data_IF_969966162792
#
_entry.id   IF_969966162792
#
_cell.length_a   1.000
_cell.length_b   1.000
_cell.length_c   1.000
_cell.angle_alpha   90.00
_cell.angle_beta   90.00
_cell.angle_gamma   90.00
#
_symmetry.space_group_name_H-M   'P 1'
#
loop_
_entity.id
_entity.type
_entity.pdbx_description
1 polymer ?
#
# COMPACT_ATOMS: atom_id res chain seq x y z
N UNK A 1 14.87 27.12 5.31
CA UNK A 1 14.40 26.27 6.13
C UNK A 1 14.04 24.82 5.32
N UNK A 2 14.21 23.91 6.33
CA UNK A 2 14.29 22.58 5.71
C UNK A 2 13.01 22.06 5.65
N UNK A 3 12.58 21.51 3.87
CA UNK A 3 11.69 21.03 3.88
C UNK A 3 11.90 19.35 3.95
N UNK A 4 11.14 18.67 4.71
CA UNK A 4 11.41 16.90 4.70
C UNK A 4 10.13 17.01 3.17
N UNK A 5 10.41 16.40 2.40
CA UNK A 5 10.59 15.70 0.95
C UNK A 5 8.91 15.18 1.83
N UNK A 6 7.54 15.58 0.81
CA UNK A 6 6.98 15.19 1.17
C UNK A 6 6.69 13.90 0.50
N UNK A 7 5.33 12.71 0.92
CA UNK A 7 5.59 11.46 0.32
C UNK A 7 4.59 11.95 -0.76
N UNK A 8 4.62 10.87 -1.90
CA UNK A 8 3.73 11.44 -3.22
C UNK A 8 2.22 10.79 -2.73
N UNK A 9 1.89 10.41 -1.73
CA UNK A 9 0.68 9.79 -1.36
C UNK A 9 -0.10 11.32 -1.25
N UNK A 10 -1.81 11.02 -1.58
CA UNK A 10 -2.98 11.79 -1.45
C UNK A 10 -3.44 11.04 -0.22
N UNK A 11 -4.48 11.97 0.84
CA UNK A 11 -4.53 11.44 1.87
C UNK A 11 -5.49 10.20 1.69
N UNK A 12 -6.06 9.93 0.87
CA UNK A 12 -7.10 8.53 0.64
C UNK A 12 -5.93 7.49 0.01
N UNK A 13 -5.23 7.99 0.09
CA UNK A 13 -4.13 6.63 -0.43
C UNK A 13 -3.04 6.58 1.32
N UNK A 14 -2.91 7.50 1.44
CA UNK A 14 -2.44 7.56 3.09
C UNK A 14 -3.24 6.88 3.83
N UNK A 15 -4.99 6.95 3.71
CA UNK A 15 -5.89 6.11 4.80
C UNK A 15 -5.53 4.86 4.11
N UNK A 16 -5.93 4.17 2.77
CA UNK A 16 -5.89 2.81 2.50
C UNK A 16 -4.34 2.04 2.68
N UNK A 17 -3.35 2.85 2.56
CA UNK A 17 -2.18 1.81 3.15
C UNK A 17 -2.42 1.74 4.26
N UNK A 18 -2.43 2.70 5.41
CA UNK A 18 -2.60 2.30 6.93
C UNK A 18 -3.39 1.35 7.27
N UNK A 19 -4.41 1.29 6.72
CA UNK A 19 -5.50 0.04 6.91
C UNK A 19 -4.82 -1.32 6.18
N UNK A 20 -4.20 -1.45 5.38
CA UNK A 20 -3.78 -2.35 4.78
C UNK A 20 -2.91 -3.02 5.05
N UNK A 21 -1.43 -1.93 5.87
CA UNK A 21 -0.59 -2.58 6.29
C UNK A 21 -0.61 -2.62 7.43
N UNK A 22 -1.68 -2.19 8.42
CA UNK A 22 -1.75 -2.04 9.95
C UNK A 22 -1.65 -3.70 10.27
N UNK A 23 -1.33 -4.66 11.47
CA UNK A 23 -1.59 -5.54 12.12
C UNK A 23 -2.79 -5.88 11.88
N UNK A 24 -3.54 -6.89 12.13
CA UNK A 24 -4.63 -7.41 12.34
C UNK A 24 -4.68 -8.48 12.90
N UNK A 25 -5.38 -9.06 13.93
CA UNK A 25 -5.81 -10.59 14.35
C UNK A 25 -4.38 -11.21 14.66
N UNK A 26 -3.19 -10.29 14.92
CA UNK A 26 -2.02 -11.01 15.89
C UNK A 26 -1.28 -11.19 14.16
N UNK A 27 -1.26 -10.83 13.10
CA UNK A 27 -0.47 -10.94 11.67
C UNK A 27 -0.16 -9.77 11.17
N UNK A 28 1.07 -9.52 11.01
CA UNK A 28 1.54 -8.69 9.87
C UNK A 28 1.98 -8.74 8.76
N UNK A 29 0.69 -7.66 8.31
CA UNK A 29 1.25 -7.60 6.96
C UNK A 29 1.98 -7.83 5.87
N UNK A 30 2.82 -8.55 5.29
CA UNK A 30 3.87 -8.45 4.29
C UNK A 30 3.67 -7.43 2.85
N UNK A 31 5.12 -6.67 2.61
CA UNK A 31 5.27 -6.38 1.22
C UNK A 31 5.16 -6.99 0.28
N UNK A 32 5.74 -8.14 0.68
CA UNK A 32 5.75 -9.28 -0.69
C UNK A 32 4.80 -9.36 -0.93
N UNK A 33 2.98 -10.12 -0.43
CA UNK A 33 1.88 -10.03 -0.58
C UNK A 33 1.18 -9.48 -1.29
N UNK A 34 1.38 -7.80 -1.18
CA UNK A 34 1.01 -6.84 -1.80
C UNK A 34 -0.14 -6.35 -1.45
N UNK A 35 -1.09 -4.89 -1.66
CA UNK A 35 -1.88 -4.52 -1.32
C UNK A 35 -2.96 -5.11 -1.94
N UNK A 36 -3.86 -6.19 -1.20
CA UNK A 36 -5.53 -6.99 -1.09
C UNK A 36 -6.12 -6.11 -2.14
N UNK A 37 -6.77 -7.16 -3.07
CA UNK A 37 -7.95 -6.71 -3.96
C UNK A 37 -9.13 -7.60 -3.39
N UNK A 38 -10.02 -6.96 -3.41
CA UNK A 38 -10.95 -7.52 -3.80
C UNK A 38 -11.81 -7.77 -5.18
N UNK A 39 -12.36 -9.19 -4.90
CA UNK A 39 -12.63 -9.15 -6.73
C UNK A 39 -14.92 -9.17 -6.70
N UNK A 40 -14.88 -8.86 -7.66
CA UNK A 40 -16.39 -8.87 -8.12
C UNK A 40 -16.99 -9.89 -8.02
N UNK A 41 -17.80 -10.39 -7.15
CA UNK A 41 -18.58 -11.38 -7.17
C UNK A 41 -20.15 -11.80 -7.96
N UNK A 42 -20.27 -10.73 -9.03
CA UNK A 42 -21.23 -11.24 -9.91
C UNK A 42 -21.54 -10.20 -10.79
N UNK A 43 -22.11 -10.10 -12.16
CA UNK A 43 -22.36 -9.68 -13.12
C UNK A 43 -21.34 -9.79 -14.19
N UNK A 44 -20.73 -8.87 -15.28
CA UNK A 44 -20.11 -9.49 -16.39
C UNK A 44 -18.78 -9.29 -15.96
N UNK A 45 -18.49 -9.04 -14.61
CA UNK A 45 -16.26 -8.53 -14.21
C UNK A 45 -16.39 -9.92 -13.02
N UNK A 46 -17.22 -10.61 -12.88
CA UNK A 46 -17.09 -11.85 -11.92
C UNK A 46 -15.47 -12.52 -11.65
N UNK A 47 -14.60 -12.61 -10.58
CA UNK A 47 -13.83 -13.16 -10.85
C UNK A 47 -12.74 -11.63 -10.79
N UNK A 48 -12.70 -10.99 -11.12
CA UNK A 48 -12.15 -9.73 -11.63
C UNK A 48 -11.71 -8.75 -10.57
N UNK A 49 -10.37 -8.38 -10.22
CA UNK A 49 -10.61 -7.49 -9.20
C UNK A 49 -11.09 -6.16 -9.07
N UNK A 50 -11.32 -5.84 -7.97
CA UNK A 50 -12.08 -4.49 -7.88
C UNK A 50 -10.99 -3.49 -7.71
N UNK A 51 -10.77 -2.90 -8.24
CA UNK A 51 -9.54 -1.71 -8.22
C UNK A 51 -9.99 -0.17 -7.17
N UNK A 52 -9.89 -0.26 -6.20
CA UNK A 52 -10.52 0.87 -5.36
C UNK A 52 -9.84 2.83 -6.41
N UNK A 53 -10.58 3.65 -5.80
CA UNK A 53 -10.15 4.91 -6.87
C UNK A 53 -8.51 5.38 -6.16
N UNK A 54 -8.44 5.00 -4.70
CA UNK A 54 -6.85 5.03 -4.55
C UNK A 54 -5.71 4.73 -4.66
N UNK A 55 -6.46 2.94 -5.65
CA UNK A 55 -5.49 2.66 -5.96
C UNK A 55 -4.96 2.46 -7.32
N UNK A 56 -6.44 3.15 -8.23
CA UNK A 56 -6.21 3.53 -9.19
C UNK A 56 -5.08 4.27 -9.99
N UNK A 57 -5.48 5.50 -8.70
CA UNK A 57 -4.77 6.78 -8.94
C UNK A 57 -3.62 6.63 -8.92
N UNK A 58 -2.60 5.80 -7.84
CA UNK A 58 -1.53 4.91 -7.46
C UNK A 58 -1.15 4.18 -8.85
N UNK A 59 -1.97 3.48 -9.80
CA UNK A 59 -1.52 2.69 -10.50
C UNK A 59 -1.06 4.29 -11.80
N UNK A 60 -1.87 4.76 -12.10
CA UNK A 60 -1.38 5.84 -13.00
C UNK A 60 -0.69 6.63 -12.88
N UNK A 61 0.22 7.04 -11.57
CA UNK A 61 1.37 7.54 -11.20
C UNK A 61 3.08 6.76 -11.57
N UNK A 62 2.19 5.58 -11.41
CA UNK A 62 3.29 4.53 -11.20
C UNK A 62 4.20 4.01 -9.79
N UNK A 63 3.42 4.30 -9.07
CA UNK A 63 3.18 3.86 -7.54
C UNK A 63 3.31 2.37 -6.97
N UNK A 64 2.25 1.70 -7.79
CA UNK A 64 2.54 0.57 -7.49
C UNK A 64 2.00 0.22 -9.03
N UNK A 65 2.33 -1.53 -9.11
CA UNK A 65 1.53 -2.05 -10.34
C UNK A 65 0.89 -3.51 -9.79
N UNK A 66 0.29 -3.70 -11.05
CA UNK A 66 -0.86 -5.42 -10.58
C UNK A 66 0.55 -6.53 -10.78
N UNK A 67 0.13 -7.33 -9.93
CA UNK A 67 0.56 -8.64 -10.22
C UNK A 67 0.26 -9.75 -9.51
N UNK A 68 0.36 -11.03 -9.60
CA UNK A 68 0.09 -12.68 -9.40
C UNK A 68 0.72 -12.09 -7.43
N UNK A 69 0.29 -12.26 -6.49
CA UNK A 69 0.73 -12.45 -5.21
C UNK A 69 0.89 -13.53 -4.63
N UNK A 70 1.80 -14.12 -4.14
CA UNK A 70 2.14 -15.70 -3.89
C UNK A 70 1.31 -16.64 -3.76
N UNK A 71 0.34 -16.18 -3.40
CA UNK A 71 -1.00 -17.11 -3.58
C UNK A 71 -2.03 -17.35 -4.66
N UNK A 72 -0.89 -16.52 -6.25
CA UNK A 72 -2.09 -16.40 -7.14
C UNK A 72 -2.89 -15.57 -7.74
N UNK A 73 -3.72 -14.52 -6.55
CA UNK A 73 -4.07 -13.74 -6.45
C UNK A 73 -3.67 -12.09 -6.80
N UNK A 74 -4.58 -11.40 -7.42
CA UNK A 74 -4.13 -10.04 -7.91
C UNK A 74 -4.59 -9.28 -6.34
N UNK A 75 -3.04 -8.04 -7.02
CA UNK A 75 -2.73 -7.96 -5.87
C UNK A 75 -1.61 -6.39 -6.39
N UNK A 76 -1.89 -5.11 -5.50
CA UNK A 76 -1.34 -4.27 -6.16
C UNK A 76 -0.15 -3.93 -5.34
N UNK A 77 1.10 -3.82 -5.84
CA UNK A 77 2.22 -3.92 -5.20
C UNK A 77 3.15 -2.89 -5.16
N UNK A 78 3.80 -2.41 -4.42
CA UNK A 78 4.85 -0.77 -4.67
C UNK A 78 5.31 -1.49 -5.27
N UNK A 79 5.77 -0.32 -6.65
CA UNK A 79 6.90 0.13 -7.29
C UNK A 79 8.00 0.69 -6.88
N UNK A 80 9.41 0.77 -7.43
CA UNK A 80 10.81 1.55 -6.65
C UNK A 80 10.37 2.66 -6.24
N UNK A 81 9.38 3.68 -7.33
CA UNK A 81 9.04 4.67 -7.06
C UNK A 81 7.71 4.67 -5.95
N UNK A 82 6.79 3.76 -5.67
CA UNK A 82 6.12 3.56 -4.50
C UNK A 82 6.87 3.08 -3.24
N UNK A 83 8.00 2.42 -3.61
CA UNK A 83 8.58 1.84 -2.18
C UNK A 83 9.06 3.16 -1.78
N UNK A 84 9.99 4.24 -2.31
CA UNK A 84 10.60 5.37 -2.11
C UNK A 84 9.48 6.71 -1.15
N UNK A 85 8.39 6.23 -1.83
CA UNK A 85 7.20 7.22 -1.49
C UNK A 85 6.72 6.84 0.38
N UNK A 86 6.51 5.17 0.64
CA UNK A 86 6.40 4.75 1.31
C UNK A 86 7.17 4.74 2.78
N UNK A 87 8.54 4.68 2.16
CA UNK A 87 9.69 5.78 3.20
C UNK A 87 9.33 6.53 3.10
N UNK A 88 9.27 7.59 2.95
CA UNK A 88 8.93 9.22 3.16
C UNK A 88 7.46 9.43 3.99
N UNK A 89 7.21 8.26 3.59
CA UNK A 89 5.06 8.52 4.67
C UNK A 89 6.12 7.78 6.20
N UNK A 90 6.47 7.09 6.12
CA UNK A 90 6.70 6.10 7.69
C UNK A 90 8.01 6.75 8.29
N UNK A 91 8.65 7.70 7.46
CA UNK A 91 9.93 8.43 8.20
C UNK A 91 9.09 9.65 8.53
N UNK A 92 8.11 10.18 8.44
CA UNK A 92 7.33 11.46 8.58
C UNK A 92 6.56 11.00 10.14
N UNK A 93 7.38 11.62 11.17
CA UNK A 93 7.09 11.70 12.54
C UNK A 93 5.41 12.09 13.04
N UNK A 94 4.74 12.88 12.07
CA UNK A 94 3.55 13.52 12.12
C UNK A 94 2.84 12.26 11.94
N UNK A 95 3.14 11.19 11.31
CA UNK A 95 1.92 10.06 10.82
C UNK A 95 1.76 9.28 12.26
N UNK A 96 0.44 9.64 12.66
CA UNK A 96 -0.23 8.60 13.77
C UNK A 96 0.53 7.16 13.88
N UNK A 97 0.04 6.77 15.32
CA UNK A 97 0.41 5.08 15.11
C UNK A 97 1.58 4.15 14.54
N UNK A 98 3.11 5.38 13.86
CA UNK A 98 3.97 4.83 13.61
C UNK A 98 3.69 3.32 14.03
N UNK A 99 4.12 3.10 15.63
CA UNK A 99 4.89 1.79 16.05
C UNK A 99 3.88 0.95 15.38
N UNK A 100 2.72 0.79 15.06
CA UNK A 100 2.27 -0.10 14.16
C UNK A 100 2.50 -0.56 12.68
N UNK A 101 3.73 0.05 12.57
CA UNK A 101 3.99 0.09 11.03
C UNK A 101 5.68 -0.48 10.90
N UNK A 102 6.04 -0.65 12.21
CA UNK A 102 7.55 -1.23 12.93
C UNK A 102 8.12 -2.51 11.47
N UNK A 103 6.93 -3.15 11.56
CA UNK A 103 7.48 -4.42 10.68
C UNK A 103 7.34 -4.02 8.63
N UNK A 104 6.97 -2.93 8.43
CA UNK A 104 6.89 -3.15 7.54
C UNK A 104 8.01 -1.58 7.46
N UNK A 105 8.58 -1.05 8.27
CA UNK A 105 9.77 -0.31 8.67
C UNK A 105 10.91 -1.26 8.07
N UNK A 106 10.67 -2.17 8.95
CA UNK A 106 12.08 -3.08 8.66
C UNK A 106 12.38 -4.09 7.38
N UNK A 107 10.93 -4.32 6.55
CA UNK A 107 11.12 -4.35 5.52
C UNK A 107 11.74 -3.59 4.71
N UNK A 108 11.59 -2.41 5.20
CA UNK A 108 12.01 -1.22 4.09
C UNK A 108 13.37 -0.36 4.16
N UNK A 109 13.76 -1.41 5.86
CA UNK A 109 15.30 -0.58 5.77
C UNK A 109 15.58 0.31 6.59
N UNK A 110 14.54 0.86 7.09
CA UNK A 110 14.56 2.34 8.07
C UNK A 110 14.04 1.99 9.36
#
# INVERSE_FOLDING_TARGET
>A
MSHQPKSPFIQQERDLIRIELMPRFGQEPDLADGLFLRTWHSGPQKGQPKIPKAIQAMLDRGLVEMRLNPMGRPAAFFTEIGLKGLRLLLQDYRVRGQERFDHVRRQLGI
#
